data_IF_396196668851
#
_entry.id   IF_396196668851
#
_cell.length_a   1.000
_cell.length_b   1.000
_cell.length_c   1.000
_cell.angle_alpha   90.00
_cell.angle_beta   90.00
_cell.angle_gamma   90.00
#
_symmetry.space_group_name_H-M   'P 1'
#
loop_
_entity.id
_entity.type
_entity.pdbx_description
1 polymer ?
#
# COMPACT_ATOMS: atom_id res chain seq x y z
N UNK A 1 -7.18 25.36 -3.40
CA UNK A 1 -8.17 24.30 -3.44
C UNK A 1 -7.30 23.07 -2.55
N UNK A 2 -7.65 22.82 -1.30
CA UNK A 2 -6.84 21.58 -0.30
C UNK A 2 -6.90 20.14 -0.76
N UNK A 3 -5.68 19.84 -1.54
CA UNK A 3 -6.11 18.28 -2.13
C UNK A 3 -5.67 17.72 -0.87
N UNK A 4 -7.45 16.93 -0.32
CA UNK A 4 -7.44 16.29 0.15
C UNK A 4 -6.78 14.76 -0.73
N UNK A 5 -5.68 14.27 0.09
CA UNK A 5 -5.05 12.66 -0.31
C UNK A 5 -6.26 11.86 -0.53
N UNK A 6 -6.79 11.11 -1.37
CA UNK A 6 -7.38 9.97 -1.23
C UNK A 6 -6.70 8.65 -1.37
N UNK A 7 -6.68 7.84 -0.40
CA UNK A 7 -5.95 6.68 -0.42
C UNK A 7 -6.54 5.68 -1.02
N UNK A 8 -7.93 5.66 -1.16
CA UNK A 8 -8.84 4.74 -2.16
C UNK A 8 -8.83 4.81 -3.59
N UNK A 9 -8.53 6.14 -3.81
CA UNK A 9 -8.49 6.76 -5.52
C UNK A 9 -7.16 6.17 -5.94
N UNK A 10 -6.18 6.44 -5.21
CA UNK A 10 -4.76 6.03 -5.32
C UNK A 10 -4.67 4.62 -5.58
N UNK A 11 -5.15 3.74 -4.99
CA UNK A 11 -4.97 2.32 -4.70
C UNK A 11 -5.90 1.68 -6.00
N UNK A 12 -6.68 2.12 -6.31
CA UNK A 12 -7.76 1.72 -7.88
C UNK A 12 -6.86 1.88 -9.11
N UNK A 13 -6.36 3.57 -9.02
CA UNK A 13 -5.44 3.80 -10.08
C UNK A 13 -4.06 2.96 -10.72
N UNK A 14 -3.79 2.46 -9.24
CA UNK A 14 -2.57 1.61 -9.44
C UNK A 14 -3.04 0.11 -10.12
N UNK A 15 -3.60 -0.16 -8.59
CA UNK A 15 -4.53 -1.29 -9.48
C UNK A 15 -4.83 -1.95 -11.02
N UNK A 16 -5.37 -0.54 -11.35
CA UNK A 16 -5.80 -0.29 -12.62
C UNK A 16 -4.55 -0.52 -13.46
N UNK A 17 -3.52 0.18 -13.49
CA UNK A 17 -2.47 0.08 -14.19
C UNK A 17 -1.81 -1.50 -14.08
N UNK A 18 -1.83 -2.18 -12.69
CA UNK A 18 -1.40 -3.26 -12.85
C UNK A 18 -1.83 -4.13 -13.59
N UNK A 19 -3.12 -4.19 -14.16
CA UNK A 19 -3.81 -4.81 -14.43
C UNK A 19 -3.70 -4.79 -16.10
N UNK A 20 -3.50 -3.12 -16.55
CA UNK A 20 -3.21 -2.78 -17.88
C UNK A 20 -1.86 -3.39 -18.12
N UNK A 21 -0.61 -3.58 -17.70
CA UNK A 21 -0.10 -4.52 -17.59
C UNK A 21 0.24 -5.56 -17.89
N UNK A 22 -0.31 -6.60 -17.05
CA UNK A 22 -0.81 -7.99 -17.36
C UNK A 22 -1.80 -8.41 -18.93
N UNK A 23 -2.65 -7.02 -19.02
CA UNK A 23 -3.51 -7.60 -20.12
C UNK A 23 -1.81 -7.17 -21.44
N UNK A 24 -0.93 -6.32 -21.46
CA UNK A 24 -0.43 -5.73 -22.34
C UNK A 24 1.01 -7.22 -22.36
N UNK A 25 0.98 -8.15 -21.51
CA UNK A 25 1.73 -8.94 -21.46
C UNK A 25 3.46 -8.88 -20.60
N UNK A 26 3.19 -7.27 -20.21
CA UNK A 26 3.73 -7.32 -19.29
C UNK A 26 4.06 -7.74 -17.85
N UNK A 27 3.62 -8.16 -17.49
CA UNK A 27 3.19 -8.55 -16.02
C UNK A 27 2.71 -10.34 -16.29
N UNK A 28 3.17 -11.55 -16.03
CA UNK A 28 2.58 -12.90 -15.40
C UNK A 28 1.35 -12.69 -14.41
N UNK A 29 0.77 -13.63 -14.23
CA UNK A 29 0.19 -13.80 -13.15
C UNK A 29 0.70 -13.71 -11.57
N UNK A 30 1.97 -14.08 -11.62
CA UNK A 30 2.37 -14.28 -10.27
C UNK A 30 3.29 -12.91 -9.67
N UNK A 31 3.61 -12.01 -10.87
CA UNK A 31 4.35 -11.23 -10.62
C UNK A 31 3.21 -9.94 -10.58
N UNK A 32 1.90 -9.98 -11.16
CA UNK A 32 0.86 -9.56 -10.79
C UNK A 32 -0.06 -9.75 -9.57
N UNK A 33 0.28 -11.10 -8.60
CA UNK A 33 0.04 -11.32 -7.82
C UNK A 33 0.83 -10.50 -6.17
N UNK A 34 1.94 -10.70 -6.98
CA UNK A 34 2.67 -10.07 -5.60
C UNK A 34 3.29 -8.09 -6.21
N UNK A 35 2.42 -8.06 -7.00
CA UNK A 35 2.63 -6.55 -6.86
C UNK A 35 1.24 -6.24 -6.43
N UNK A 36 0.00 -6.64 -6.46
CA UNK A 36 -1.06 -6.46 -6.07
C UNK A 36 -1.14 -6.81 -4.44
N UNK A 37 -0.04 -7.90 -3.95
CA UNK A 37 0.08 -7.81 -2.24
C UNK A 37 0.29 -6.74 -1.37
N UNK A 38 1.74 -5.87 -2.42
CA UNK A 38 2.63 -5.11 -2.22
C UNK A 38 1.65 -3.82 -2.53
N UNK A 39 0.62 -3.72 -3.05
CA UNK A 39 0.29 -2.19 -3.43
C UNK A 39 -1.01 -2.36 -1.91
N UNK A 40 -1.32 -3.57 -1.61
CA UNK A 40 -2.40 -3.48 -0.25
C UNK A 40 -1.24 -2.29 0.67
N UNK A 41 -0.25 -3.59 1.13
CA UNK A 41 0.19 -3.33 2.24
C UNK A 41 0.87 -1.71 2.36
N UNK A 42 1.08 -0.68 0.94
CA UNK A 42 1.23 0.17 0.77
C UNK A 42 0.03 1.16 0.63
N UNK A 43 -1.33 0.88 0.68
CA UNK A 43 -2.25 1.52 1.46
C UNK A 43 -3.20 1.03 2.59
N UNK A 44 -2.59 0.32 3.57
CA UNK A 44 -2.40 0.18 4.51
C UNK A 44 -1.47 1.44 5.50
N UNK A 45 -0.14 1.20 4.84
CA UNK A 45 0.69 2.08 5.37
C UNK A 45 0.64 3.01 4.94
N UNK A 46 -0.14 3.55 4.49
CA UNK A 46 -0.74 5.36 4.23
C UNK A 46 -1.94 5.57 4.67
N UNK A 47 -2.98 4.75 5.06
CA UNK A 47 -3.84 4.94 5.87
C UNK A 47 -3.71 5.21 7.26
N UNK A 48 -2.40 4.56 7.58
CA UNK A 48 -2.01 4.46 8.52
C UNK A 48 -1.10 6.18 9.17
N UNK A 49 -0.37 6.66 8.21
CA UNK A 49 -0.01 7.84 8.17
C UNK A 49 -1.37 9.08 8.09
N UNK A 50 -2.29 8.77 7.75
CA UNK A 50 -3.45 9.40 7.46
C UNK A 50 -4.19 9.94 8.58
N UNK A 51 -4.57 8.59 9.25
CA UNK A 51 -4.86 8.94 10.09
C UNK A 51 -4.43 9.23 11.68
N UNK A 52 -2.86 9.51 11.57
CA UNK A 52 -1.94 9.69 12.48
C UNK A 52 -1.88 7.96 13.15
N UNK A 53 -2.48 6.58 13.06
CA UNK A 53 -2.40 6.00 13.73
C UNK A 53 -0.96 5.04 13.92
N UNK A 54 0.28 5.70 13.77
CA UNK A 54 1.19 4.91 14.36
C UNK A 54 1.03 3.97 15.65
N UNK A 55 -0.01 2.84 15.42
CA UNK A 55 0.15 2.01 16.82
C UNK A 55 1.88 1.00 16.29
N UNK A 56 2.80 2.22 16.37
CA UNK A 56 4.05 1.48 16.84
C UNK A 56 3.68 0.19 17.59
N UNK A 57 3.82 -0.89 17.65
CA UNK A 57 3.04 -1.98 18.23
C UNK A 57 4.12 -2.05 19.52
N UNK A 58 3.22 -2.66 20.54
CA UNK A 58 3.74 -2.74 22.09
C UNK A 58 5.25 -2.81 21.79
N UNK A 59 6.41 -1.54 22.57
CA UNK A 59 7.15 -1.86 23.72
C UNK A 59 8.30 -2.60 23.27
N UNK A 60 9.54 -3.22 22.21
CA UNK A 60 10.90 -3.51 22.61
C UNK A 60 11.06 -3.50 24.01
N UNK A 61 11.04 -4.23 25.05
CA UNK A 61 11.60 -3.98 26.43
C UNK A 61 12.55 -3.14 26.26
N UNK A 62 12.90 -2.47 26.80
CA UNK A 62 14.05 -1.30 27.36
C UNK A 62 15.15 -2.49 28.10
N UNK A 63 15.85 -2.98 26.91
CA UNK A 63 16.84 -3.67 28.31
C UNK A 63 18.00 -2.44 28.69
N UNK A 64 17.14 -1.97 30.29
CA UNK A 64 18.44 -1.55 30.51
C UNK A 64 19.19 -2.68 31.76
N UNK A 65 20.24 -2.57 31.63
CA UNK A 65 21.24 -3.09 32.40
C UNK A 65 21.77 -2.05 33.44
#
# INVERSE_FOLDING_TARGET
>A
MTYNFDAERWFELQRQRLLAQRAAGVLDDQELATALQRLEGALEAMEARLDGSFLVGPLAPRREG
#
